data_IF_327589724189
#
_entry.id   IF_327589724189
#
_cell.length_a   1.000
_cell.length_b   1.000
_cell.length_c   1.000
_cell.angle_alpha   90.00
_cell.angle_beta   90.00
_cell.angle_gamma   90.00
#
_symmetry.space_group_name_H-M   'P 1'
#
loop_
_entity.id
_entity.type
_entity.pdbx_description
1 polymer ?
#
# COMPACT_ATOMS: atom_id res chain seq x y z
N UNK A 1 -31.60 -32.55 2.17
CA UNK A 1 -32.33 -32.74 1.29
C UNK A 1 -31.48 -32.36 0.15
N UNK A 2 -30.96 -33.35 -0.79
CA UNK A 2 -30.25 -33.14 -2.30
C UNK A 2 -31.47 -32.81 -2.94
N UNK A 3 -31.61 -31.85 -3.61
CA UNK A 3 -32.44 -31.65 -5.03
C UNK A 3 -32.17 -32.30 -6.10
N UNK A 4 -33.73 -32.87 -6.59
CA UNK A 4 -33.42 -33.63 -7.70
C UNK A 4 -33.03 -32.68 -9.25
N UNK A 5 -32.81 -31.88 -8.92
CA UNK A 5 -32.28 -30.39 -10.16
C UNK A 5 -30.74 -30.37 -9.82
N UNK A 6 -30.12 -30.52 -8.81
CA UNK A 6 -28.88 -30.26 -8.49
C UNK A 6 -28.60 -28.71 -8.46
N UNK A 7 -27.68 -28.63 -8.08
CA UNK A 7 -26.76 -26.70 -7.92
C UNK A 7 -27.15 -25.92 -9.01
N UNK A 8 -27.59 -26.32 -10.13
CA UNK A 8 -27.73 -25.30 -11.31
C UNK A 8 -28.97 -24.96 -11.49
N UNK A 9 -29.87 -24.45 -10.81
CA UNK A 9 -30.86 -23.84 -11.00
C UNK A 9 -31.32 -23.01 -9.57
N UNK A 10 -31.05 -21.74 -9.28
CA UNK A 10 -31.57 -20.72 -8.17
C UNK A 10 -33.14 -21.08 -8.20
N UNK A 11 -33.46 -22.01 -6.54
CA UNK A 11 -34.80 -21.34 -6.18
C UNK A 11 -34.74 -21.68 -5.03
N UNK A 12 -35.79 -20.75 -4.07
CA UNK A 12 -36.06 -20.62 -3.08
C UNK A 12 -37.32 -20.78 -2.48
N UNK A 13 -38.08 -22.08 -1.63
CA UNK A 13 -39.01 -22.28 -0.81
C UNK A 13 -39.16 -21.10 -0.03
N UNK A 14 -40.51 -21.09 0.18
CA UNK A 14 -41.10 -19.78 1.00
C UNK A 14 -42.51 -20.80 1.37
N UNK A 15 -42.77 -20.43 2.74
CA UNK A 15 -43.76 -20.86 3.57
C UNK A 15 -44.70 -19.39 3.81
N UNK A 16 -46.01 -19.03 3.59
CA UNK A 16 -46.72 -17.79 3.63
C UNK A 16 -48.18 -18.60 4.17
N UNK A 17 -48.37 -17.56 5.14
CA UNK A 17 -50.01 -17.63 5.82
C UNK A 17 -50.88 -16.92 4.83
N UNK A 18 -51.90 -17.80 4.45
CA UNK A 18 -52.73 -16.85 3.42
C UNK A 18 -54.35 -17.55 3.95
N UNK A 19 -54.84 -16.86 4.15
CA UNK A 19 -56.41 -16.83 5.11
C UNK A 19 -56.38 -18.36 6.12
N UNK A 20 -55.07 -17.99 7.06
CA UNK A 20 -54.67 -19.25 7.96
C UNK A 20 -54.42 -20.82 7.43
N UNK A 21 -54.61 -20.72 6.43
CA UNK A 21 -53.42 -21.76 5.41
C UNK A 21 -52.08 -21.64 5.10
N UNK A 22 -51.17 -22.11 5.65
CA UNK A 22 -49.40 -22.12 4.86
C UNK A 22 -49.55 -23.53 3.76
N UNK A 23 -49.68 -21.83 2.83
CA UNK A 23 -48.81 -21.89 1.50
C UNK A 23 -47.81 -22.34 1.00
N UNK A 24 -46.95 -22.91 0.15
CA UNK A 24 -45.54 -22.99 -0.13
C UNK A 24 -45.72 -22.49 -1.22
N UNK A 25 -45.00 -21.11 -1.26
CA UNK A 25 -44.75 -20.54 -2.93
C UNK A 25 -42.91 -21.15 -3.04
N UNK A 26 -42.70 -21.68 -4.75
CA UNK A 26 -41.32 -21.71 -5.26
C UNK A 26 -40.79 -20.47 -5.46
N UNK A 27 -39.85 -19.81 -5.20
CA UNK A 27 -38.95 -18.92 -6.47
C UNK A 27 -38.39 -19.09 -6.97
N UNK A 28 -38.17 -19.48 -8.47
CA UNK A 28 -37.24 -19.62 -9.11
C UNK A 28 -36.53 -18.99 -9.64
N UNK A 29 -35.30 -18.82 -9.74
CA UNK A 29 -34.59 -17.82 -9.86
C UNK A 29 -34.31 -17.43 -11.81
N UNK A 30 -34.64 -16.37 -12.17
CA UNK A 30 -34.19 -15.81 -13.50
C UNK A 30 -33.05 -16.46 -14.46
N UNK A 31 -32.97 -17.39 -15.58
CA UNK A 31 -32.29 -17.58 -16.07
C UNK A 31 -31.21 -16.97 -16.43
N UNK A 32 -29.86 -16.81 -16.15
CA UNK A 32 -28.64 -16.00 -16.07
C UNK A 32 -27.96 -15.88 -18.03
N UNK A 33 -26.97 -14.87 -18.77
CA UNK A 33 -26.52 -15.29 -19.47
C UNK A 33 -25.36 -16.32 -19.23
N UNK A 34 -25.43 -17.07 -20.63
CA UNK A 34 -24.16 -18.64 -20.48
C UNK A 34 -24.81 -19.20 -19.71
N UNK A 35 -26.19 -19.62 -19.47
CA UNK A 35 -26.91 -20.34 -18.80
C UNK A 35 -26.98 -21.40 -19.84
N UNK A 36 -27.04 -22.93 -19.42
CA UNK A 36 -27.24 -23.65 -20.56
C UNK A 36 -29.33 -23.72 -20.48
N UNK A 37 -29.30 -24.68 -21.52
CA UNK A 37 -31.07 -24.66 -21.83
C UNK A 37 -31.36 -25.91 -20.96
N UNK A 38 -32.25 -25.77 -20.16
CA UNK A 38 -32.78 -26.75 -19.90
C UNK A 38 -34.05 -27.93 -20.05
N UNK A 39 -33.72 -28.98 -20.62
CA UNK A 39 -34.70 -29.40 -21.16
C UNK A 39 -35.75 -30.64 -20.29
N UNK A 40 -36.80 -31.08 -20.47
CA UNK A 40 -37.61 -31.64 -19.83
C UNK A 40 -36.86 -33.67 -19.73
N UNK A 41 -36.08 -33.65 -18.85
CA UNK A 41 -36.02 -34.96 -19.01
C UNK A 41 -36.40 -36.32 -18.50
N UNK A 42 -37.92 -36.44 -18.34
CA UNK A 42 -38.72 -37.32 -18.28
C UNK A 42 -40.01 -37.33 -19.08
N UNK A 43 -40.81 -37.92 -19.36
CA UNK A 43 -41.71 -37.88 -20.22
C UNK A 43 -42.81 -37.43 -19.10
N UNK A 44 -43.42 -36.14 -19.45
CA UNK A 44 -44.37 -35.31 -18.92
C UNK A 44 -45.82 -35.20 -19.75
N UNK A 45 -47.01 -36.14 -19.27
CA UNK A 45 -48.04 -36.16 -20.03
C UNK A 45 -48.03 -37.15 -21.42
N UNK A 46 -48.37 -35.61 -22.36
CA UNK A 46 -47.90 -36.25 -23.49
C UNK A 46 -46.65 -35.51 -24.42
N UNK A 47 -45.43 -34.84 -23.53
CA UNK A 47 -44.50 -34.36 -24.06
C UNK A 47 -43.50 -35.28 -23.62
N UNK A 48 -42.72 -35.43 -24.26
CA UNK A 48 -41.44 -36.43 -24.40
C UNK A 48 -39.85 -35.73 -24.11
N UNK A 49 -38.81 -36.46 -23.44
CA UNK A 49 -38.01 -36.03 -23.24
C UNK A 49 -37.17 -35.04 -23.90
N UNK A 50 -36.52 -34.05 -23.84
CA UNK A 50 -35.64 -33.08 -24.71
C UNK A 50 -37.02 -31.56 -24.74
N UNK A 51 -38.22 -31.45 -24.73
CA UNK A 51 -38.56 -30.84 -24.81
C UNK A 51 -38.47 -29.49 -23.74
N UNK A 52 -38.22 -28.51 -24.54
CA UNK A 52 -38.20 -27.20 -23.60
C UNK A 52 -39.63 -26.19 -23.36
N UNK A 53 -39.54 -25.79 -22.31
CA UNK A 53 -41.12 -24.79 -22.06
C UNK A 53 -40.26 -23.68 -21.82
N UNK A 54 -41.41 -22.90 -22.12
CA UNK A 54 -41.22 -21.07 -21.78
C UNK A 54 -42.65 -20.60 -20.44
N UNK A 55 -42.28 -19.83 -20.06
CA UNK A 55 -43.43 -19.54 -18.89
C UNK A 55 -44.02 -18.21 -19.68
N UNK A 56 -45.19 -17.91 -20.06
CA UNK A 56 -46.30 -16.51 -20.28
C UNK A 56 -46.35 -16.58 -19.67
N UNK A 57 -47.30 -14.83 -19.60
CA UNK A 57 -48.13 -14.35 -18.51
C UNK A 57 -49.62 -15.74 -18.43
N UNK A 58 -49.24 -16.27 -16.70
CA UNK A 58 -50.62 -17.34 -16.41
C UNK A 58 -49.83 -18.51 -17.08
N UNK A 59 -49.55 -18.46 -17.94
CA UNK A 59 -49.28 -19.95 -18.71
C UNK A 59 -47.77 -20.27 -18.96
N UNK A 60 -47.61 -22.06 -19.18
CA UNK A 60 -46.45 -22.74 -19.70
C UNK A 60 -46.91 -23.41 -20.54
N UNK A 61 -46.08 -23.10 -21.77
CA UNK A 61 -46.33 -23.79 -23.04
C UNK A 61 -45.23 -24.39 -23.59
N UNK A 62 -44.76 -25.47 -24.39
CA UNK A 62 -43.73 -25.53 -25.25
C UNK A 62 -42.94 -24.66 -26.33
N UNK A 63 -41.75 -24.35 -25.87
CA UNK A 63 -41.08 -23.42 -26.39
C UNK A 63 -41.02 -23.45 -27.73
N UNK A 64 -41.28 -22.46 -28.59
CA UNK A 64 -41.28 -22.56 -29.84
C UNK A 64 -39.73 -22.04 -30.78
N UNK A 65 -39.32 -21.93 -31.82
CA UNK A 65 -38.23 -21.69 -32.76
C UNK A 65 -37.43 -20.66 -32.06
N UNK A 66 -38.71 -19.52 -31.87
CA UNK A 66 -37.94 -17.96 -31.96
C UNK A 66 -37.60 -18.26 -30.04
N UNK A 67 -37.72 -18.85 -29.37
CA UNK A 67 -38.27 -18.94 -27.82
C UNK A 67 -36.82 -19.43 -27.79
N UNK A 68 -36.50 -20.42 -28.73
CA UNK A 68 -35.26 -21.21 -28.16
C UNK A 68 -34.14 -20.36 -28.74
N UNK A 69 -34.15 -19.43 -30.14
CA UNK A 69 -33.36 -18.72 -30.68
C UNK A 69 -32.90 -17.80 -29.37
N UNK A 70 -33.33 -17.27 -28.33
CA UNK A 70 -33.58 -16.29 -27.75
C UNK A 70 -32.89 -16.78 -26.49
N UNK A 71 -33.04 -18.18 -26.34
CA UNK A 71 -32.28 -18.63 -25.76
C UNK A 71 -30.80 -19.16 -25.64
N UNK A 72 -30.66 -19.44 -26.92
CA UNK A 72 -29.10 -19.80 -27.16
C UNK A 72 -28.16 -18.50 -27.33
N UNK A 73 -29.18 -17.07 -27.76
CA UNK A 73 -28.21 -15.66 -28.32
C UNK A 73 -28.29 -15.34 -26.49
N UNK A 74 -28.79 -16.09 -25.81
CA UNK A 74 -28.35 -16.04 -24.57
C UNK A 74 -27.47 -16.87 -23.73
N UNK A 75 -27.69 -18.08 -24.01
CA UNK A 75 -26.53 -18.95 -24.23
C UNK A 75 -25.14 -18.16 -24.41
N UNK A 76 -25.12 -17.77 -25.63
CA UNK A 76 -23.85 -17.82 -26.46
C UNK A 76 -23.53 -15.92 -26.35
N UNK A 77 -24.58 -14.98 -25.69
CA UNK A 77 -23.74 -13.76 -24.59
C UNK A 77 -22.82 -13.86 -23.56
N UNK A 78 -23.08 -15.07 -22.50
CA UNK A 78 -22.78 -15.28 -21.52
C UNK A 78 -21.44 -16.28 -21.60
N UNK A 79 -21.56 -17.02 -23.23
CA UNK A 79 -20.04 -18.21 -23.17
C UNK A 79 -18.82 -17.14 -23.00
N UNK A 80 -18.74 -15.76 -23.42
CA UNK A 80 -17.63 -14.57 -24.11
C UNK A 80 -17.68 -14.05 -22.87
N UNK A 81 -18.25 -13.59 -21.55
CA UNK A 81 -18.58 -13.12 -20.39
C UNK A 81 -17.12 -13.36 -19.59
N UNK A 82 -16.61 -12.25 -19.10
CA UNK A 82 -15.53 -12.15 -18.12
C UNK A 82 -15.98 -12.94 -16.21
N UNK A 83 -15.67 -13.49 -15.98
CA UNK A 83 -15.99 -13.63 -14.54
C UNK A 83 -14.99 -13.82 -14.41
N UNK A 84 -14.15 -13.03 -12.83
CA UNK A 84 -13.54 -13.32 -12.21
C UNK A 84 -13.05 -12.43 -10.74
N UNK A 85 -13.30 -12.85 -9.67
CA UNK A 85 -13.20 -12.68 -8.30
C UNK A 85 -12.17 -11.81 -8.01
N UNK A 86 -11.76 -10.80 -6.64
CA UNK A 86 -10.57 -9.94 -6.15
C UNK A 86 -10.81 -10.32 -5.15
N UNK A 87 -9.75 -10.49 -3.93
CA UNK A 87 -9.62 -10.79 -2.85
C UNK A 87 -8.53 -10.42 -1.87
N UNK A 88 -9.24 -9.52 -0.80
CA UNK A 88 -7.86 -9.44 -0.10
C UNK A 88 -7.03 -10.57 0.43
N UNK A 89 -5.71 -11.01 0.56
CA UNK A 89 -4.88 -11.81 0.88
C UNK A 89 -5.38 -12.24 2.46
N UNK A 90 -6.46 -13.12 2.44
CA UNK A 90 -6.28 -13.12 4.02
C UNK A 90 -7.36 -12.04 4.84
N UNK A 91 -7.32 -11.96 6.36
CA UNK A 91 -7.65 -11.33 7.23
C UNK A 91 -7.20 -9.68 7.05
N UNK A 92 -7.36 -8.70 5.94
CA UNK A 92 -5.92 -8.08 5.92
C UNK A 92 -7.02 -6.45 6.66
N UNK A 93 -6.07 -6.30 7.44
CA UNK A 93 -6.08 -4.92 7.94
C UNK A 93 -5.47 -3.75 6.97
N UNK A 94 -5.77 -2.41 7.34
CA UNK A 94 -4.75 -1.23 6.89
C UNK A 94 -4.71 -0.39 8.19
N UNK A 95 -3.71 -0.19 8.60
CA UNK A 95 -3.03 0.37 9.87
C UNK A 95 -3.02 2.30 9.04
N UNK A 96 -3.54 2.95 10.87
CA UNK A 96 -3.42 4.55 10.23
C UNK A 96 -1.61 4.52 10.14
N UNK A 97 -1.04 6.14 9.23
CA UNK A 97 0.03 6.12 9.75
C UNK A 97 0.25 6.58 11.03
N UNK A 98 1.22 5.82 11.11
CA UNK A 98 2.34 6.10 12.55
C UNK A 98 2.64 7.60 12.46
N UNK A 99 2.51 8.52 13.72
CA UNK A 99 2.79 9.24 13.97
C UNK A 99 4.65 9.93 14.14
N UNK A 100 5.39 9.74 12.64
CA UNK A 100 6.59 9.68 12.99
C UNK A 100 7.48 10.76 12.20
N UNK A 101 5.81 12.17 12.70
CA UNK A 101 6.92 13.29 11.62
C UNK A 101 6.88 14.11 13.21
N UNK A 102 6.02 13.77 14.06
CA UNK A 102 6.50 14.40 15.64
C UNK A 102 7.80 13.52 15.95
N UNK A 103 7.99 12.71 15.86
CA UNK A 103 9.42 11.82 16.55
C UNK A 103 10.60 12.89 16.23
N UNK A 104 10.22 12.63 14.45
CA UNK A 104 11.49 13.60 13.64
C UNK A 104 11.79 14.83 14.18
N UNK A 105 10.54 15.52 14.32
CA UNK A 105 10.58 17.27 14.47
C UNK A 105 11.26 17.21 16.49
N UNK A 106 10.76 16.40 16.77
CA UNK A 106 11.51 16.64 18.57
C UNK A 106 13.10 16.18 18.46
N UNK A 107 13.21 15.09 18.13
CA UNK A 107 14.45 14.72 17.53
C UNK A 107 15.66 16.28 17.19
N UNK A 108 14.95 16.72 16.21
CA UNK A 108 15.25 18.06 15.85
C UNK A 108 15.64 18.89 16.59
N UNK A 109 14.72 18.82 17.28
CA UNK A 109 14.57 20.10 18.39
C UNK A 109 16.03 19.64 19.60
N UNK A 110 15.58 18.49 19.86
CA UNK A 110 16.62 17.92 20.88
C UNK A 110 18.30 17.91 20.39
N UNK A 111 18.58 18.28 19.02
CA UNK A 111 19.69 18.36 18.73
C UNK A 111 20.11 19.66 18.82
N UNK A 112 19.34 20.67 18.32
CA UNK A 112 19.56 22.22 18.50
C UNK A 112 19.90 22.53 19.82
N UNK A 113 19.17 21.95 20.81
CA UNK A 113 19.09 22.11 22.36
C UNK A 113 20.93 21.99 22.76
N UNK A 114 20.84 20.59 22.30
CA UNK A 114 22.16 19.47 22.59
C UNK A 114 23.16 20.53 22.39
N UNK A 115 23.58 21.05 21.21
CA UNK A 115 25.05 21.64 20.36
C UNK A 115 24.99 23.34 20.38
N UNK A 116 23.32 23.86 20.48
CA UNK A 116 23.56 25.60 20.45
C UNK A 116 23.53 26.34 22.02
N UNK A 117 22.77 25.08 23.12
CA UNK A 117 22.72 25.84 23.72
C UNK A 117 24.32 25.82 25.00
N UNK A 118 25.04 24.81 24.77
CA UNK A 118 26.77 25.56 25.77
C UNK A 118 27.18 26.52 24.84
N UNK A 119 26.68 27.24 24.05
CA UNK A 119 27.16 28.81 23.24
C UNK A 119 26.57 29.75 24.38
N UNK A 120 25.09 29.57 24.70
CA UNK A 120 24.27 31.25 25.46
C UNK A 120 25.04 31.12 26.85
N UNK A 121 25.76 29.96 27.16
CA UNK A 121 26.63 30.67 28.65
C UNK A 121 27.89 31.42 28.39
N UNK A 122 27.84 32.75 28.69
CA UNK A 122 28.88 33.58 28.82
C UNK A 122 29.60 32.46 30.53
N UNK A 123 30.58 32.59 29.98
CA UNK A 123 31.84 32.10 31.43
C UNK A 123 31.18 30.74 31.47
N UNK A 124 32.17 29.82 31.00
CA UNK A 124 33.12 28.48 32.02
C UNK A 124 34.39 28.23 31.18
N UNK A 125 35.09 29.39 30.45
CA UNK A 125 36.45 29.42 29.86
C UNK A 125 37.50 30.32 30.73
N UNK A 126 37.08 30.46 31.88
CA UNK A 126 38.37 30.93 33.25
C UNK A 126 37.94 30.44 34.72
N UNK A 127 38.61 30.05 35.33
CA UNK A 127 37.95 30.03 37.21
C UNK A 127 37.47 28.18 37.11
N UNK A 128 38.00 27.22 37.47
CA UNK A 128 37.94 26.13 38.33
C UNK A 128 39.02 25.19 38.23
N UNK A 129 39.97 25.10 38.26
CA UNK A 129 41.31 24.02 38.77
C UNK A 129 42.79 24.63 38.68
N UNK A 130 42.87 24.91 39.40
CA UNK A 130 44.32 25.54 40.28
C UNK A 130 44.67 23.90 40.35
N UNK A 131 44.81 22.47 39.94
CA UNK A 131 45.24 21.85 40.18
C UNK A 131 46.86 21.64 39.44
N UNK A 132 48.06 22.06 40.44
CA UNK A 132 49.14 22.16 40.29
C UNK A 132 49.46 21.34 38.91
N UNK A 133 49.51 21.48 37.48
CA UNK A 133 50.06 21.48 36.31
C UNK A 133 51.58 21.92 35.93
N UNK A 134 52.11 20.93 36.34
CA UNK A 134 53.74 20.99 35.94
C UNK A 134 53.81 22.15 34.83
N UNK A 135 55.07 23.28 35.02
CA UNK A 135 55.47 24.40 34.13
C UNK A 135 55.82 23.96 33.17
N UNK A 136 56.32 22.51 32.56
CA UNK A 136 56.12 22.09 31.33
C UNK A 136 54.92 21.34 30.66
N UNK A 137 53.65 21.29 31.07
CA UNK A 137 52.95 20.90 30.55
C UNK A 137 51.78 22.37 30.15
N UNK A 138 52.02 23.26 31.05
CA UNK A 138 51.42 25.15 30.30
C UNK A 138 52.61 24.99 29.58
N UNK A 139 53.53 25.39 29.06
CA UNK A 139 54.28 25.35 28.23
C UNK A 139 53.53 24.95 26.55
N UNK A 140 53.51 23.88 26.72
CA UNK A 140 53.11 23.18 25.61
C UNK A 140 51.76 23.86 25.22
N UNK A 141 50.43 23.44 26.47
CA UNK A 141 49.12 24.28 25.93
C UNK A 141 48.99 25.19 25.64
N UNK A 142 50.34 26.22 26.21
CA UNK A 142 50.69 27.52 25.53
C UNK A 142 50.92 27.91 24.24
N UNK A 143 51.80 27.13 23.54
CA UNK A 143 51.84 26.97 22.10
C UNK A 143 50.98 26.43 21.04
N UNK A 144 50.27 25.23 21.70
CA UNK A 144 49.12 24.86 20.61
C UNK A 144 48.12 25.44 20.88
N UNK A 145 47.88 26.55 22.02
CA UNK A 145 46.59 27.81 22.03
C UNK A 145 46.01 28.38 20.72
N UNK A 146 47.31 28.57 19.71
CA UNK A 146 46.82 29.54 18.97
C UNK A 146 46.11 28.42 17.23
N UNK A 147 46.99 27.47 17.58
CA UNK A 147 46.23 25.80 16.62
C UNK A 147 45.01 25.33 17.14
N UNK A 148 44.60 25.58 17.97
CA UNK A 148 43.38 25.21 18.99
C UNK A 148 42.27 25.90 18.86
N UNK A 149 42.43 27.47 18.20
CA UNK A 149 41.67 28.15 18.73
C UNK A 149 40.65 28.37 17.14
N UNK A 150 38.91 28.00 18.05
CA UNK A 150 37.83 27.70 16.96
C UNK A 150 37.49 28.80 16.16
N UNK A 151 38.31 28.11 14.68
CA UNK A 151 37.74 29.73 14.00
C UNK A 151 36.22 29.83 13.35
N UNK A 152 35.49 28.95 13.39
CA UNK A 152 34.07 29.51 13.09
C UNK A 152 33.81 30.18 13.79
N UNK A 153 32.70 31.54 13.57
CA UNK A 153 32.14 32.55 14.32
C UNK A 153 30.56 31.37 14.79
N UNK A 154 30.18 31.68 16.13
CA UNK A 154 29.03 31.45 16.82
C UNK A 154 27.61 31.21 15.71
N UNK A 155 27.88 32.39 14.65
CA UNK A 155 26.44 32.58 13.40
C UNK A 155 27.06 31.28 12.79
N UNK A 156 28.28 31.00 12.20
CA UNK A 156 28.37 29.76 11.38
C UNK A 156 28.51 28.68 11.68
N UNK A 157 28.67 28.18 13.05
CA UNK A 157 28.47 26.85 13.54
C UNK A 157 26.82 26.49 14.20
N UNK A 158 26.20 28.07 14.32
CA UNK A 158 24.79 28.00 14.62
C UNK A 158 24.08 27.17 12.65
N UNK A 159 24.14 27.94 11.60
CA UNK A 159 24.06 27.73 10.77
C UNK A 159 24.65 26.28 10.19
N UNK A 160 26.34 25.91 10.69
CA UNK A 160 25.99 24.45 9.88
C UNK A 160 25.17 23.29 10.94
N UNK A 161 24.79 23.54 12.53
CA UNK A 161 23.67 22.75 13.08
C UNK A 161 22.64 22.60 12.50
N UNK A 162 22.23 23.96 12.12
CA UNK A 162 20.63 24.46 11.40
C UNK A 162 20.70 23.12 9.97
N UNK A 163 21.90 23.29 9.21
CA UNK A 163 21.85 22.34 7.95
C UNK A 163 21.83 20.78 8.53
N UNK A 164 22.68 20.63 9.38
CA UNK A 164 22.56 19.04 9.44
C UNK A 164 20.98 18.76 10.14
N UNK A 165 20.74 19.25 10.69
CA UNK A 165 19.36 18.93 11.48
C UNK A 165 18.41 19.25 10.69
N UNK A 166 18.46 20.24 9.87
CA UNK A 166 17.33 20.09 8.53
C UNK A 166 17.99 18.94 7.15
N UNK A 167 18.68 19.01 6.81
CA UNK A 167 19.07 17.50 6.01
C UNK A 167 18.54 15.65 6.92
N UNK A 168 19.15 15.69 8.08
CA UNK A 168 18.77 14.59 8.50
C UNK A 168 17.44 14.71 8.73
N UNK A 169 16.69 15.87 9.13
CA UNK A 169 15.25 15.53 9.06
C UNK A 169 14.57 14.96 7.51
N UNK A 170 15.25 15.36 6.80
CA UNK A 170 14.97 14.94 5.35
C UNK A 170 15.10 13.19 4.88
N UNK A 171 16.24 12.62 5.81
CA UNK A 171 16.25 11.37 5.73
C UNK A 171 15.81 10.48 6.46
N UNK A 172 15.36 11.25 7.62
CA UNK A 172 14.42 10.51 8.14
C UNK A 172 13.11 10.61 7.70
N UNK A 173 12.52 11.04 7.37
CA UNK A 173 11.32 11.68 7.04
C UNK A 173 11.03 10.25 5.79
N UNK A 174 12.37 10.24 4.66
CA UNK A 174 12.08 9.06 3.74
C UNK A 174 12.19 7.59 4.25
N UNK A 175 13.43 7.40 5.86
CA UNK A 175 13.39 6.26 6.21
C UNK A 175 11.68 5.95 6.73
N UNK A 176 11.13 6.85 7.24
CA UNK A 176 9.61 6.94 7.97
C UNK A 176 8.90 6.08 6.88
N UNK A 177 8.71 7.24 5.47
CA UNK A 177 8.39 6.01 4.07
C UNK A 177 8.87 4.91 4.08
N UNK A 178 9.56 4.49 4.30
CA UNK A 178 10.30 2.82 3.98
C UNK A 178 9.69 1.92 5.09
N UNK A 179 9.92 2.19 6.10
CA UNK A 179 9.26 1.89 7.40
C UNK A 179 7.76 1.03 6.77
N UNK A 180 7.11 2.05 6.84
CA UNK A 180 5.42 2.26 5.92
C UNK A 180 5.55 1.61 5.32
N UNK A 181 5.94 1.37 4.42
CA UNK A 181 5.99 0.61 2.92
C UNK A 181 6.36 -0.92 2.87
N UNK A 182 7.37 -1.05 4.20
CA UNK A 182 7.83 -2.17 4.24
C UNK A 182 7.12 -3.24 5.28
N UNK A 183 5.89 -2.83 5.96
CA UNK A 183 5.12 -2.81 7.03
C UNK A 183 4.10 -3.56 6.68
N UNK A 184 3.72 -5.02 6.69
CA UNK A 184 2.93 -5.55 6.30
C UNK A 184 1.56 -5.63 6.20
N UNK A 185 1.10 -4.50 7.63
CA UNK A 185 -0.19 -4.51 7.59
C UNK A 185 -0.64 -3.06 6.59
N UNK A 186 0.78 -2.34 6.31
CA UNK A 186 0.05 -1.38 5.21
C UNK A 186 0.74 -1.34 3.66
N UNK A 187 0.48 -2.98 3.64
CA UNK A 187 0.59 -3.66 1.78
C UNK A 187 -0.72 -4.29 1.37
N UNK A 188 -1.21 -3.72 0.76
CA UNK A 188 -2.56 -4.06 -0.09
C UNK A 188 -2.15 -5.21 -1.30
N UNK A 189 -2.78 -6.26 -0.60
CA UNK A 189 -2.61 -7.58 -1.34
C UNK A 189 -3.66 -8.09 -1.75
N UNK A 190 -3.63 -8.21 -3.08
CA UNK A 190 -5.10 -8.53 -3.71
C UNK A 190 -4.79 -9.66 -4.02
N UNK A 191 -5.41 -10.83 -4.52
CA UNK A 191 -5.52 -11.94 -5.63
C UNK A 191 -6.41 -12.25 -6.66
N UNK A 192 -6.20 -11.96 -7.49
CA UNK A 192 -7.34 -12.23 -8.84
C UNK A 192 -7.48 -13.70 -9.33
N UNK A 193 -8.78 -13.96 -9.34
CA UNK A 193 -8.89 -15.57 -9.45
C UNK A 193 -10.02 -15.53 -10.95
N UNK A 194 -9.89 -16.41 -11.76
CA UNK A 194 -10.59 -16.65 -12.91
C UNK A 194 -11.61 -17.79 -11.87
N UNK A 195 -12.57 -17.33 -12.75
CA UNK A 195 -13.98 -18.70 -11.75
C UNK A 195 -14.12 -19.64 -12.82
N UNK A 196 -13.58 -19.33 -13.75
CA UNK A 196 -14.39 -20.35 -15.30
C UNK A 196 -13.22 -21.63 -15.56
N UNK A 197 -13.77 -21.91 -16.69
CA UNK A 197 -12.94 -23.50 -17.64
C UNK A 197 -12.75 -22.43 -18.49
N UNK A 198 -12.28 -21.32 -18.51
CA UNK A 198 -11.54 -20.86 -19.85
C UNK A 198 -10.44 -20.11 -19.98
N UNK A 199 -9.71 -19.58 -20.35
CA UNK A 199 -8.52 -18.75 -20.06
C UNK A 199 -8.72 -17.49 -20.74
N UNK A 200 -8.21 -16.76 -20.09
CA UNK A 200 -8.46 -14.69 -20.18
C UNK A 200 -7.38 -14.14 -20.46
N UNK A 201 -6.76 -13.46 -21.72
CA UNK A 201 -5.86 -13.12 -22.17
C UNK A 201 -5.71 -11.74 -21.70
N UNK A 202 -4.56 -11.04 -21.52
CA UNK A 202 -4.57 -9.55 -20.86
C UNK A 202 -5.48 -8.98 -20.09
N UNK A 203 -5.76 -9.62 -18.57
CA UNK A 203 -6.90 -9.21 -18.21
C UNK A 203 -6.05 -7.54 -17.12
N UNK A 204 -6.86 -6.81 -17.53
CA UNK A 204 -5.96 -5.62 -16.58
C UNK A 204 -6.93 -5.30 -15.71
N UNK A 205 -6.40 -5.39 -14.24
CA UNK A 205 -7.28 -4.52 -12.70
C UNK A 205 -6.86 -3.39 -12.48
N UNK A 206 -8.46 -2.59 -12.53
CA UNK A 206 -8.41 -1.12 -11.81
C UNK A 206 -8.88 -1.11 -10.43
N UNK A 207 -8.11 -0.33 -9.45
CA UNK A 207 -8.81 -0.43 -8.27
C UNK A 207 -8.85 0.55 -7.48
N UNK A 208 -10.13 0.95 -6.96
CA UNK A 208 -9.78 2.07 -6.06
C UNK A 208 -10.55 2.20 -4.70
N UNK A 209 -9.13 2.78 -4.26
CA UNK A 209 -9.04 2.94 -2.61
C UNK A 209 -9.48 4.30 -2.34
N UNK A 210 -10.77 4.27 -1.33
CA UNK A 210 -11.32 5.12 -0.64
C UNK A 210 -10.98 5.47 0.79
N UNK A 211 -10.48 6.49 0.97
CA UNK A 211 -9.71 7.21 2.82
C UNK A 211 -8.33 6.33 2.75
N UNK A 212 -7.88 6.47 1.78
CA UNK A 212 -6.53 5.93 2.09
C UNK A 212 -5.40 6.77 1.23
N UNK A 213 -4.11 6.45 1.31
CA UNK A 213 -3.18 7.25 0.93
C UNK A 213 -1.80 6.42 0.50
N UNK A 214 -1.53 6.51 -0.78
CA UNK A 214 -0.52 5.98 -1.08
C UNK A 214 1.16 6.43 -1.03
N UNK A 215 1.59 5.11 0.10
CA UNK A 215 2.88 5.48 0.26
C UNK A 215 4.31 5.22 -0.28
N UNK A 216 4.80 6.29 -1.13
CA UNK A 216 5.95 5.75 -2.14
C UNK A 216 7.04 6.20 -1.31
N UNK A 217 7.60 4.39 -1.42
CA UNK A 217 9.54 4.41 -0.89
C UNK A 217 10.66 5.37 -1.22
N UNK A 218 10.30 5.98 -2.25
CA UNK A 218 11.02 6.53 -3.41
C UNK A 218 12.63 5.42 -3.14
N UNK A 219 13.38 5.49 -3.01
CA UNK A 219 15.15 4.75 -2.87
C UNK A 219 14.30 3.18 -1.84
N UNK A 220 14.48 2.36 -2.09
CA UNK A 220 14.90 1.25 -1.26
C UNK A 220 16.10 1.60 -0.37
N UNK A 221 17.01 2.19 -0.71
CA UNK A 221 18.24 2.64 -0.15
C UNK A 221 18.32 3.35 1.09
N UNK A 222 18.92 2.27 2.15
CA UNK A 222 19.01 2.81 3.84
C UNK A 222 20.03 4.15 3.84
N UNK A 223 19.70 5.45 2.97
CA UNK A 223 20.55 6.42 3.39
C UNK A 223 20.67 6.56 4.62
N UNK A 224 22.43 6.49 5.04
CA UNK A 224 23.05 7.21 5.93
C UNK A 224 22.64 8.21 6.59
N UNK A 225 22.65 9.27 7.86
CA UNK A 225 22.43 10.17 7.94
C UNK A 225 24.06 10.98 7.91
N UNK A 226 23.82 12.65 7.82
CA UNK A 226 24.61 13.41 7.55
C UNK A 226 25.59 13.49 8.38
N UNK A 227 26.85 13.56 8.34
CA UNK A 227 27.76 13.39 9.33
C UNK A 227 27.55 14.89 10.12
N UNK A 228 27.80 14.29 11.59
CA UNK A 228 27.40 15.29 12.63
C UNK A 228 28.46 16.24 12.60
N UNK A 229 27.76 17.50 13.26
CA UNK A 229 29.02 18.66 13.07
C UNK A 229 30.05 18.48 14.52
N UNK A 230 31.31 18.66 13.89
CA UNK A 230 32.36 18.83 15.38
C UNK A 230 31.70 19.64 15.88
N UNK A 231 32.05 18.90 17.59
CA UNK A 231 31.17 19.87 18.49
C UNK A 231 32.26 21.27 18.71
N UNK A 232 31.47 22.33 19.18
CA UNK A 232 32.52 23.15 19.23
C UNK A 232 33.82 23.44 20.49
N UNK A 233 34.95 24.21 19.49
CA UNK A 233 36.23 24.41 20.25
C UNK A 233 36.79 22.66 19.51
N UNK A 234 36.45 22.13 18.93
CA UNK A 234 37.11 21.17 18.78
C UNK A 234 38.20 20.52 17.52
N UNK A 235 37.78 21.83 16.16
CA UNK A 235 38.28 22.41 14.89
C UNK A 235 39.64 22.97 14.69
N UNK A 236 40.78 21.46 15.25
CA UNK A 236 42.02 21.76 14.74
C UNK A 236 42.68 22.74 13.78
N UNK A 237 43.47 23.49 13.50
CA UNK A 237 44.14 24.14 12.30
C UNK A 237 44.18 23.44 11.05
N UNK A 238 44.14 21.74 11.08
CA UNK A 238 44.46 21.28 9.90
C UNK A 238 42.99 20.40 9.02
N UNK A 239 41.81 21.09 9.69
CA UNK A 239 40.93 20.33 8.85
C UNK A 239 40.07 21.80 7.78
N UNK A 240 40.22 21.63 6.47
CA UNK A 240 39.91 22.70 5.52
C UNK A 240 38.59 23.30 6.00
N UNK A 241 38.04 24.07 5.38
CA UNK A 241 37.06 25.36 5.52
C UNK A 241 36.19 24.13 4.82
N UNK A 242 36.09 22.80 4.88
CA UNK A 242 34.48 22.71 3.91
C UNK A 242 33.17 23.33 4.05
N UNK A 243 33.17 24.20 3.40
CA UNK A 243 32.14 24.73 3.09
C UNK A 243 31.43 22.98 2.58
N UNK A 244 30.49 22.62 3.53
CA UNK A 244 29.47 22.02 2.91
C UNK A 244 28.06 22.16 1.76
N UNK A 245 28.98 22.52 0.80
CA UNK A 245 28.37 22.78 -0.72
C UNK A 245 27.98 20.54 -0.93
N UNK A 246 27.18 20.58 0.23
CA UNK A 246 26.39 19.37 -0.06
C UNK A 246 24.94 19.68 -1.61
N UNK A 247 25.45 20.12 -2.09
CA UNK A 247 25.16 20.57 -3.91
C UNK A 247 26.13 20.01 -4.94
N UNK A 248 26.39 18.70 -5.06
CA UNK A 248 26.55 17.57 -6.13
C UNK A 248 26.87 16.61 -6.16
N UNK A 249 26.29 15.55 -5.64
CA UNK A 249 26.08 14.55 -5.76
C UNK A 249 27.11 14.19 -7.46
N UNK A 250 28.08 13.50 -7.93
CA UNK A 250 28.62 13.44 -8.59
C UNK A 250 27.73 12.01 -9.61
N UNK A 251 26.87 12.17 -10.18
CA UNK A 251 26.01 11.13 -11.13
C UNK A 251 27.15 10.73 -11.57
N UNK A 252 27.55 9.50 -11.62
CA UNK A 252 28.14 8.40 -11.48
C UNK A 252 27.90 7.98 -12.70
N UNK A 253 28.06 7.96 -14.29
CA UNK A 253 27.46 7.15 -15.31
C UNK A 253 27.97 5.90 -15.60
N UNK A 254 27.08 5.48 -15.07
CA UNK A 254 27.17 3.71 -14.78
C UNK A 254 26.53 3.41 -16.03
N UNK A 255 27.01 2.63 -16.81
CA UNK A 255 26.49 1.79 -18.17
C UNK A 255 24.96 1.52 -18.15
N UNK A 256 24.60 2.07 -18.85
CA UNK A 256 22.97 2.25 -19.19
C UNK A 256 22.67 0.54 -19.48
N UNK A 257 22.80 -0.48 -19.12
CA UNK A 257 21.95 -1.33 -19.25
C UNK A 257 20.55 -1.17 -18.35
N UNK A 258 19.83 -0.03 -19.36
CA UNK A 258 18.40 0.05 -18.63
C UNK A 258 18.01 -1.14 -18.28
N UNK A 259 17.30 -1.46 -17.28
CA UNK A 259 16.94 -2.93 -17.22
C UNK A 259 15.47 -2.42 -17.95
N UNK A 260 14.83 -3.40 -19.26
CA UNK A 260 13.71 -3.33 -19.23
C UNK A 260 12.81 -3.06 -18.12
N UNK A 261 11.65 -2.22 -18.22
CA UNK A 261 10.78 -1.86 -17.12
C UNK A 261 9.67 -2.67 -16.97
N UNK A 262 9.98 -3.33 -16.20
CA UNK A 262 9.02 -4.41 -15.89
C UNK A 262 7.66 -3.90 -15.46
N UNK A 263 6.73 -4.29 -16.11
CA UNK A 263 5.43 -3.24 -15.71
C UNK A 263 4.72 -3.49 -14.30
N UNK A 264 4.80 -2.37 -13.89
CA UNK A 264 4.51 -2.14 -12.48
C UNK A 264 3.36 -1.27 -12.39
N UNK A 265 2.54 -1.76 -11.63
CA UNK A 265 1.05 -1.26 -11.15
C UNK A 265 1.04 0.13 -11.27
N UNK A 266 0.39 1.39 -11.90
CA UNK A 266 0.50 2.67 -11.74
C UNK A 266 -0.37 2.79 -10.70
N UNK A 267 0.14 3.61 -9.85
CA UNK A 267 -0.60 4.27 -8.42
C UNK A 267 -0.35 5.81 -9.04
N UNK A 268 -1.92 6.36 -8.42
CA UNK A 268 -2.47 7.89 -8.80
C UNK A 268 -3.04 8.11 -7.57
N UNK A 269 -2.37 9.07 -6.65
CA UNK A 269 -3.51 9.53 -5.50
C UNK A 269 -4.09 10.84 -6.57
N UNK A 270 -5.68 10.50 -6.09
CA UNK A 270 -6.58 11.60 -6.60
C UNK A 270 -7.58 12.24 -5.20
N UNK A 271 -6.92 13.21 -4.87
CA UNK A 271 -7.49 13.58 -3.48
C UNK A 271 -7.58 12.59 -2.41
N UNK A 272 -8.79 12.36 -2.33
CA UNK A 272 -9.16 10.77 -0.93
C UNK A 272 -8.57 9.56 -1.41
N UNK A 273 -8.27 9.38 -2.13
CA UNK A 273 -8.48 8.19 -3.50
C UNK A 273 -7.43 7.93 -4.06
N UNK A 274 -6.89 6.26 -4.01
CA UNK A 274 -5.98 5.80 -4.21
C UNK A 274 -6.32 5.30 -5.95
N UNK A 275 -6.01 5.23 -6.61
CA UNK A 275 -6.41 4.88 -8.04
C UNK A 275 -4.75 4.10 -8.47
N UNK A 276 -4.94 2.47 -8.64
CA UNK A 276 -4.34 1.45 -8.79
C UNK A 276 -4.61 0.97 -10.23
N UNK A 277 -3.56 0.60 -10.97
CA UNK A 277 -3.86 0.21 -12.60
C UNK A 277 -2.61 -0.98 -12.15
N UNK A 278 -3.26 -2.35 -12.13
CA UNK A 278 -2.37 -3.18 -12.72
C UNK A 278 -1.94 -3.01 -14.10
N UNK A 279 -1.03 -4.21 -14.02
CA UNK A 279 -0.29 -4.08 -15.89
C UNK A 279 -0.98 -5.49 -16.23
N UNK A 280 -1.88 -5.85 -17.53
CA UNK A 280 -2.65 -7.28 -17.55
C UNK A 280 -2.06 -8.38 -17.21
N UNK A 281 -2.68 -8.97 -17.18
CA UNK A 281 -1.84 -10.69 -16.62
C UNK A 281 -2.95 -11.63 -17.53
N UNK A 282 -2.25 -12.69 -17.84
CA UNK A 282 -2.93 -13.79 -18.67
C UNK A 282 -3.57 -14.98 -17.12
N UNK A 283 -4.45 -15.35 -17.49
CA UNK A 283 -5.15 -16.23 -16.33
C UNK A 283 -5.39 -17.17 -17.31
N UNK A 284 -5.11 -18.82 -16.71
CA UNK A 284 -5.48 -20.02 -17.04
C UNK A 284 -6.78 -20.05 -15.98
N UNK A 285 -7.58 -20.86 -17.14
CA UNK A 285 -8.60 -21.51 -15.97
C UNK A 285 -8.38 -21.97 -14.50
N UNK A 286 -9.55 -21.33 -13.84
CA UNK A 286 -9.56 -22.00 -12.30
C UNK A 286 -8.35 -20.94 -11.67
N UNK A 287 -7.11 -20.49 -12.33
CA UNK A 287 -5.91 -20.11 -11.82
C UNK A 287 -6.17 -18.43 -11.13
N UNK A 288 -5.30 -18.88 -10.20
CA UNK A 288 -5.50 -17.42 -9.11
C UNK A 288 -3.95 -16.70 -9.34
N UNK A 289 -3.87 -15.11 -9.61
CA UNK A 289 -3.25 -14.72 -9.93
C UNK A 289 -2.69 -13.47 -8.74
N UNK A 290 -1.33 -13.38 -7.74
CA UNK A 290 -1.21 -12.39 -7.03
C UNK A 290 -0.28 -11.42 -7.34
N UNK A 291 -1.69 -10.32 -7.26
CA UNK A 291 -1.10 -9.00 -7.57
C UNK A 291 -0.20 -8.38 -7.02
N UNK A 292 0.94 -7.12 -7.85
CA UNK A 292 1.76 -7.05 -6.89
C UNK A 292 1.27 -6.04 -5.70
N UNK A 293 2.32 -6.01 -4.73
CA UNK A 293 1.48 -5.15 -3.53
C UNK A 293 1.40 -4.25 -3.37
N UNK A 294 1.14 -3.10 -2.98
CA UNK A 294 0.91 -1.59 -2.76
C UNK A 294 0.84 -1.17 -1.53
N UNK A 295 1.84 0.07 -1.47
CA UNK A 295 2.09 0.47 0.09
C UNK A 295 0.90 1.22 0.53
N UNK A 296 0.06 1.23 1.16
CA UNK A 296 -0.91 2.34 1.44
C UNK A 296 -1.22 2.26 3.25
N UNK A 297 -1.53 3.51 3.45
CA UNK A 297 -2.05 4.28 5.09
C UNK A 297 -3.24 4.59 5.18
N UNK A 298 -3.86 3.82 5.75
CA UNK A 298 -5.10 4.58 6.14
C UNK A 298 -5.46 5.95 6.36
N UNK A 299 -6.44 6.86 6.27
CA UNK A 299 -6.51 8.51 6.53
C UNK A 299 -7.45 8.61 8.09
N UNK A 300 -6.72 8.94 8.55
CA UNK A 300 -7.48 8.95 9.87
C UNK A 300 -8.44 10.20 10.08
N UNK A 301 -9.16 10.56 9.00
CA UNK A 301 -10.00 11.13 8.79
C UNK A 301 -12.06 11.01 9.43
N UNK A 302 -12.56 11.69 10.05
CA UNK A 302 -13.48 10.80 10.94
C UNK A 302 -14.36 10.71 9.92
N UNK A 303 -14.67 10.75 8.74
CA UNK A 303 -16.02 11.02 7.88
C UNK A 303 -15.84 9.38 6.93
N UNK A 304 -14.61 9.22 6.65
CA UNK A 304 -14.27 7.14 6.40
C UNK A 304 -14.91 6.09 7.86
N UNK A 305 -14.83 6.69 8.83
CA UNK A 305 -15.68 5.32 9.22
C UNK A 305 -14.56 4.28 10.06
N UNK A 306 -14.72 3.24 10.41
CA UNK A 306 -13.75 1.96 11.05
C UNK A 306 -13.44 1.39 9.71
N UNK A 307 -14.08 1.49 8.12
CA UNK A 307 -13.82 0.71 6.96
C UNK A 307 -12.74 1.15 5.90
N UNK A 308 -11.93 0.84 5.45
CA UNK A 308 -11.61 1.10 3.68
C UNK A 308 -12.29 0.49 3.01
N UNK A 309 -13.30 1.07 1.74
CA UNK A 309 -13.80 0.79 0.46
C UNK A 309 -12.61 0.71 -0.48
N UNK A 310 -12.19 -0.93 -0.75
CA UNK A 310 -11.53 -1.33 -2.07
C UNK A 310 -12.40 -1.32 -3.39
N UNK A 311 -12.98 -0.84 -4.19
CA UNK A 311 -13.90 -0.39 -5.16
C UNK A 311 -12.59 -1.37 -6.62
N UNK A 312 -13.25 -2.45 -7.43
CA UNK A 312 -12.33 -3.26 -8.35
C UNK A 312 -12.92 -2.69 -9.40
N UNK A 313 -12.30 -3.08 -10.49
CA UNK A 313 -12.95 -3.21 -11.63
C UNK A 313 -11.93 -4.13 -12.70
N UNK A 314 -12.38 -4.83 -13.87
CA UNK A 314 -12.01 -5.99 -14.70
C UNK A 314 -12.17 -6.03 -15.70
N UNK A 315 -11.48 -5.93 -16.74
CA UNK A 315 -11.79 -6.18 -18.35
C UNK A 315 -10.33 -7.10 -18.87
N UNK A 316 -11.11 -7.96 -20.22
CA UNK A 316 -9.71 -8.77 -20.96
C UNK A 316 -9.66 -8.47 -21.96
N UNK A 317 -9.00 -9.42 -22.56
CA UNK A 317 -8.93 -8.29 -24.42
C UNK A 317 -9.78 -9.46 -25.09
N UNK A 318 -10.15 -10.83 -24.56
CA UNK A 318 -10.52 -11.74 -25.61
C UNK A 318 -12.01 -12.29 -24.43
N UNK A 319 -12.88 -11.49 -23.71
CA UNK A 319 -13.48 -11.27 -23.11
C UNK A 319 -14.98 -10.44 -23.08
N UNK A 320 -15.86 -10.62 -23.52
CA UNK A 320 -16.99 -9.32 -23.11
C UNK A 320 -17.47 -9.15 -21.71
N UNK A 321 -17.40 -7.53 -21.39
CA UNK A 321 -18.30 -7.68 -20.13
C UNK A 321 -17.18 -6.76 -19.49
N UNK A 322 -17.29 -6.19 -18.36
CA UNK A 322 -17.06 -5.67 -17.38
C UNK A 322 -17.14 -6.38 -16.06
N UNK A 323 -16.08 -6.58 -14.99
CA UNK A 323 -16.48 -7.12 -13.54
C UNK A 323 -16.12 -6.17 -12.67
N UNK A 324 -16.41 -6.15 -11.53
CA UNK A 324 -16.26 -5.26 -10.54
C UNK A 324 -16.76 -5.78 -9.22
N UNK A 325 -16.35 -5.27 -8.32
CA UNK A 325 -16.59 -5.84 -6.71
C UNK A 325 -16.14 -4.72 -5.97
N UNK A 326 -16.44 -4.87 -4.59
CA UNK A 326 -15.80 -3.98 -3.59
C UNK A 326 -15.31 -5.50 -2.43
N UNK A 327 -14.21 -4.80 -1.64
CA UNK A 327 -13.82 -4.99 -0.66
C UNK A 327 -13.97 -4.26 0.88
N UNK A 328 -14.43 -4.70 1.71
CA UNK A 328 -13.99 -3.55 2.83
C UNK A 328 -13.01 -4.27 3.80
N UNK A 329 -11.80 -3.53 3.85
CA UNK A 329 -10.57 -3.95 4.80
C UNK A 329 -11.40 -3.03 6.52
N UNK A 330 -10.93 -3.22 7.17
CA UNK A 330 -10.57 -2.96 8.97
C UNK A 330 -9.45 -2.05 9.00
N UNK A 331 -9.70 -0.95 9.36
CA UNK A 331 -8.59 0.07 9.85
C UNK A 331 -8.35 -0.04 11.29
N UNK A 332 -7.37 0.29 11.69
CA UNK A 332 -6.58 -0.46 12.65
C UNK A 332 -5.45 0.97 13.48
N UNK A 333 -5.29 1.34 14.58
CA UNK A 333 -4.08 1.81 14.43
C UNK A 333 -2.56 1.41 14.79
N UNK A 334 -1.46 2.42 14.39
CA UNK A 334 -0.59 1.30 13.99
C UNK A 334 0.07 0.59 14.59
N UNK A 335 0.72 -0.39 14.26
CA UNK A 335 1.50 -1.51 14.91
C UNK A 335 3.51 -1.53 14.95
N UNK A 336 3.27 -0.44 13.70
CA UNK A 336 4.69 -0.11 13.46
C UNK A 336 5.56 0.68 14.19
N UNK A 337 6.53 -0.39 14.34
CA UNK A 337 7.71 -0.22 15.63
C UNK A 337 8.79 1.20 15.10
N UNK A 338 8.41 2.29 15.70
CA UNK A 338 9.16 3.42 14.71
C UNK A 338 10.87 3.86 15.38
N UNK A 339 11.22 2.41 16.55
CA UNK A 339 12.71 2.45 17.20
C UNK A 339 13.25 2.41 16.22
N UNK A 340 13.44 2.05 15.05
CA UNK A 340 14.23 1.99 14.14
C UNK A 340 14.80 3.22 13.17
N UNK A 341 13.88 3.64 13.44
CA UNK A 341 13.65 5.26 12.63
C UNK A 341 15.00 5.88 12.70
N UNK A 342 15.47 6.43 14.44
CA UNK A 342 16.63 7.24 14.73
C UNK A 342 17.75 6.25 15.27
N UNK A 343 18.71 6.03 14.25
CA UNK A 343 19.59 4.97 15.18
C UNK A 343 19.91 5.30 16.31
N UNK A 344 20.87 4.56 16.75
CA UNK A 344 21.22 4.45 18.37
C UNK A 344 22.88 5.03 17.80
N UNK A 345 22.93 5.56 18.82
CA UNK A 345 24.61 6.16 18.51
C UNK A 345 25.59 5.33 18.61
N UNK A 346 26.20 4.96 17.66
CA UNK A 346 27.56 4.11 17.60
C UNK A 346 27.99 3.71 19.07
N UNK A 347 27.68 2.74 19.65
CA UNK A 347 28.64 2.09 20.54
C UNK A 347 30.22 2.88 20.79
N UNK A 348 30.65 3.38 21.37
CA UNK A 348 31.76 4.38 21.10
C UNK A 348 32.44 2.42 22.04
N UNK A 349 33.35 2.21 21.27
CA UNK A 349 34.48 0.74 21.29
C UNK A 349 35.20 1.50 22.63
N UNK A 350 34.98 0.66 23.98
CA UNK A 350 35.47 0.65 25.08
C UNK A 350 36.63 -0.30 24.42
N UNK A 351 37.96 0.62 24.58
CA UNK A 351 39.14 -0.07 24.41
C UNK A 351 39.78 0.25 25.69
#
# INVERSE_FOLDING_TARGET
>A
MRGYIGDRIGWHPQYVDHSGVKVLVIVVDPPRPGDRLHTLRKTLRNFQPGVLFTRLPGQTVQASPVHVEMLERRLLTGADALDVTIHAAGEQVLEYAADGASIIEQWGVDQLKKRIRPLDSPSSASEKESGSLSPHLAGVLAQLGPLMAERRTTEAYNVEVGNYVAASKQVLGTRLKQLHANHAANQLRLTLTNNTDRPFAAVQVSVQVRGAWHIDPGSYDWTPLPEEPAPWGTRTALTPPYISLSGRYPIGAAPLSRPRPVPRAQVRQVERNVLITYPPVDLRPHAQHVLDPIALAAAAQPEFGQTVDVTWKSTASNANGLCHGTIALARRDSTLDLTRLIPAPPRTAET
#
